data_IF_760508353039
#
_entry.id   IF_760508353039
#
_cell.length_a   1.000
_cell.length_b   1.000
_cell.length_c   1.000
_cell.angle_alpha   90.00
_cell.angle_beta   90.00
_cell.angle_gamma   90.00
#
_symmetry.space_group_name_H-M   'P 1'
#
loop_
_entity.id
_entity.type
_entity.pdbx_description
1 polymer ?
#
# COMPACT_ATOMS: atom_id res chain seq x y z
N UNK A 1 -8.53 15.46 -9.89
CA UNK A 1 -7.74 15.73 -8.96
C UNK A 1 -6.64 15.44 -8.37
N UNK A 2 -6.94 14.18 -8.12
CA UNK A 2 -5.47 13.19 -7.55
C UNK A 2 -4.40 13.41 -8.73
N UNK A 3 -4.78 13.10 -9.77
CA UNK A 3 -3.43 13.25 -11.36
C UNK A 3 -2.92 14.35 -11.02
N UNK A 4 -3.33 15.66 -10.63
CA UNK A 4 -2.76 16.92 -10.72
C UNK A 4 -1.71 16.83 -9.20
N UNK A 5 -1.88 16.11 -8.44
CA UNK A 5 -1.21 16.12 -7.08
C UNK A 5 0.20 14.94 -7.69
N UNK A 6 -0.41 13.46 -8.34
CA UNK A 6 0.08 12.65 -8.71
C UNK A 6 1.41 13.34 -10.20
N UNK A 7 1.65 14.49 -10.18
CA UNK A 7 2.17 14.67 -10.91
C UNK A 7 2.74 15.89 -10.18
N UNK A 8 1.86 16.50 -9.43
CA UNK A 8 3.24 17.33 -8.98
C UNK A 8 3.96 16.79 -7.91
N UNK A 9 3.85 15.58 -7.38
CA UNK A 9 4.86 14.89 -6.33
C UNK A 9 6.06 14.20 -7.59
N UNK A 10 5.17 13.89 -8.58
CA UNK A 10 6.46 13.18 -9.36
C UNK A 10 7.26 14.23 -10.06
N UNK A 11 6.61 15.48 -10.18
CA UNK A 11 7.43 16.72 -10.59
C UNK A 11 8.56 17.14 -9.46
N UNK A 12 8.12 17.41 -8.63
CA UNK A 12 9.22 18.18 -6.84
C UNK A 12 9.98 16.50 -5.99
N UNK A 13 9.78 15.38 -6.35
CA UNK A 13 10.68 14.45 -5.87
C UNK A 13 10.67 13.26 -6.49
N UNK A 14 10.53 13.35 -7.83
CA UNK A 14 10.91 12.72 -9.10
C UNK A 14 10.97 10.98 -8.63
N UNK A 15 11.96 10.59 -9.10
CA UNK A 15 12.08 8.94 -8.71
C UNK A 15 12.55 8.57 -7.47
N UNK A 16 12.62 9.63 -6.51
CA UNK A 16 12.95 8.66 -5.24
C UNK A 16 11.24 9.24 -4.21
N UNK A 17 10.06 8.70 -5.06
CA UNK A 17 8.80 8.80 -5.07
C UNK A 17 8.09 8.04 -5.90
N UNK A 18 7.13 6.69 -5.43
CA UNK A 18 6.57 6.26 -6.49
C UNK A 18 4.89 6.01 -5.76
N UNK A 19 4.09 6.17 -7.10
CA UNK A 19 2.64 6.79 -6.73
C UNK A 19 2.17 5.18 -5.92
N UNK A 20 1.99 5.77 -4.68
CA UNK A 20 1.29 4.56 -4.04
C UNK A 20 0.22 4.13 -4.31
N UNK A 21 -0.98 3.09 -5.20
CA UNK A 21 -1.83 2.76 -5.76
C UNK A 21 -3.10 3.10 -4.67
N UNK A 22 -2.97 2.92 -3.16
CA UNK A 22 -4.31 3.00 -2.38
C UNK A 22 -3.53 2.94 -0.88
N UNK A 23 -4.23 3.69 -0.43
CA UNK A 23 -3.70 3.91 1.15
C UNK A 23 -4.98 4.35 2.09
N UNK A 24 -5.25 3.32 2.96
CA UNK A 24 -6.46 2.94 3.89
C UNK A 24 -5.76 3.25 5.15
N UNK A 25 -6.71 4.62 6.23
CA UNK A 25 -6.37 4.82 7.56
C UNK A 25 -7.34 4.07 8.14
N UNK A 26 -6.93 3.52 9.32
CA UNK A 26 -7.57 2.61 10.10
C UNK A 26 -7.22 3.15 11.55
N UNK A 27 -8.07 3.21 12.50
CA UNK A 27 -7.64 3.34 13.88
C UNK A 27 -6.64 3.13 14.39
N UNK A 28 -6.25 1.89 14.43
CA UNK A 28 -4.44 1.09 14.47
C UNK A 28 -3.75 1.60 13.91
N UNK A 29 -3.72 2.02 12.59
CA UNK A 29 -2.54 2.40 11.48
C UNK A 29 -3.16 2.83 10.04
N UNK A 30 -2.18 2.53 9.35
CA UNK A 30 -2.62 3.11 8.25
C UNK A 30 -1.71 2.13 6.98
N UNK A 31 -2.70 0.69 6.22
CA UNK A 31 -2.37 0.03 5.14
C UNK A 31 -1.89 0.75 4.04
N UNK A 32 -0.96 0.37 3.40
CA UNK A 32 -0.38 0.84 1.96
C UNK A 32 -0.59 -0.07 1.07
N UNK A 33 -1.41 0.01 -0.07
CA UNK A 33 -1.61 -0.68 -1.29
C UNK A 33 -1.26 -0.37 -2.50
N UNK A 34 -0.17 -1.03 -3.10
CA UNK A 34 0.11 -1.22 -4.23
C UNK A 34 0.56 -2.58 -5.29
N UNK A 35 0.17 -2.25 -6.61
CA UNK A 35 0.48 -2.90 -7.40
C UNK A 35 1.47 -4.00 -7.71
N UNK A 36 2.14 -5.18 -7.11
CA UNK A 36 3.07 -6.04 -7.74
C UNK A 36 2.96 -6.28 -9.38
N UNK A 37 4.04 -6.15 -9.76
CA UNK A 37 3.93 -6.47 -11.22
C UNK A 37 5.78 -6.36 -11.29
N UNK A 38 6.25 -7.62 -10.82
CA UNK A 38 7.28 -8.19 -11.40
C UNK A 38 7.56 -9.25 -12.46
N UNK A 39 8.27 -9.26 -13.10
CA UNK A 39 8.22 -10.16 -14.44
C UNK A 39 8.62 -12.11 -14.07
N UNK A 40 9.38 -11.56 -12.67
CA UNK A 40 9.35 -12.79 -12.39
C UNK A 40 8.76 -13.96 -11.53
N UNK A 41 7.87 -13.04 -10.69
CA UNK A 41 7.25 -13.36 -9.42
C UNK A 41 5.52 -13.27 -10.36
N UNK A 42 4.56 -13.74 -9.34
CA UNK A 42 2.95 -13.94 -9.46
C UNK A 42 2.64 -12.48 -9.84
N UNK A 43 2.16 -11.66 -10.72
CA UNK A 43 1.33 -10.79 -10.34
C UNK A 43 0.44 -10.39 -9.06
N UNK A 44 0.54 -9.13 -8.12
CA UNK A 44 -0.46 -9.43 -6.92
C UNK A 44 -0.06 -8.18 -6.21
N UNK A 45 -0.91 -7.83 -5.09
CA UNK A 45 -0.73 -6.61 -4.26
C UNK A 45 0.32 -6.52 -3.17
N UNK A 46 0.75 -5.83 -3.18
CA UNK A 46 2.05 -5.58 -2.02
C UNK A 46 0.90 -4.65 -0.89
N UNK A 47 0.86 -5.05 -0.05
CA UNK A 47 0.28 -4.30 1.25
C UNK A 47 1.24 -3.75 2.14
N UNK A 48 2.15 -3.15 2.54
CA UNK A 48 2.26 -1.82 3.76
C UNK A 48 1.67 -1.92 4.91
N UNK A 49 1.65 -2.11 6.18
CA UNK A 49 1.10 -1.73 7.50
C UNK A 49 1.96 -1.10 8.51
N UNK A 50 1.44 -0.01 8.56
CA UNK A 50 2.23 1.07 9.79
C UNK A 50 1.13 1.35 10.55
N UNK A 51 1.36 0.37 12.08
CA UNK A 51 1.05 0.26 13.04
C UNK A 51 1.24 1.99 13.85
N UNK A 52 0.23 2.31 14.55
CA UNK A 52 -0.18 3.64 15.47
C UNK A 52 0.10 3.35 17.15
N UNK A 53 -0.26 1.86 17.20
CA UNK A 53 -0.08 1.65 18.57
C UNK A 53 0.99 0.99 19.33
N UNK A 54 1.54 0.04 18.06
CA UNK A 54 2.39 -0.75 18.30
C UNK A 54 3.77 0.06 17.78
N UNK A 55 5.07 -0.08 18.33
CA UNK A 55 6.27 0.74 17.95
C UNK A 55 7.00 -0.54 17.24
N UNK A 56 6.19 -1.37 16.33
CA UNK A 56 6.88 -2.70 15.29
C UNK A 56 7.21 -1.75 14.00
N UNK A 57 8.05 -2.33 13.02
CA UNK A 57 8.38 -2.26 12.08
C UNK A 57 7.10 -2.23 11.30
N UNK A 58 7.01 -1.70 9.96
CA UNK A 58 5.94 -1.61 9.30
C UNK A 58 5.55 -3.11 8.20
N UNK A 59 4.92 -4.20 8.58
CA UNK A 59 4.45 -5.46 8.22
C UNK A 59 4.32 -5.04 6.52
N UNK A 60 4.67 -6.24 6.13
CA UNK A 60 4.97 -5.82 4.39
C UNK A 60 4.32 -7.43 3.95
N UNK A 61 3.27 -7.69 3.26
CA UNK A 61 2.84 -8.94 2.60
C UNK A 61 1.97 -9.00 1.52
N UNK A 62 2.61 -10.39 0.51
CA UNK A 62 2.14 -9.87 -0.95
C UNK A 62 1.20 -10.93 -0.90
N UNK A 63 -0.07 -10.60 -1.62
CA UNK A 63 -1.21 -10.86 -2.01
C UNK A 63 -1.41 -11.41 -3.25
N UNK A 64 -2.33 -12.59 -3.71
CA UNK A 64 -1.42 -13.36 -4.84
C UNK A 64 -3.36 -12.52 -5.91
N UNK A 65 -4.07 -12.06 -4.87
CA UNK A 65 -5.65 -11.70 -5.97
C UNK A 65 -6.65 -11.13 -5.08
N UNK A 66 -7.38 -10.57 -5.32
CA UNK A 66 -8.25 -9.59 -4.70
C UNK A 66 -9.17 -10.20 -3.65
N UNK A 67 -9.21 -11.32 -3.43
CA UNK A 67 -9.99 -12.15 -2.79
C UNK A 67 -9.15 -12.14 -1.28
N UNK A 68 -7.55 -12.38 -1.49
CA UNK A 68 -6.52 -12.26 -0.33
C UNK A 68 -6.61 -11.02 0.25
N UNK A 69 -6.46 -9.92 -0.68
CA UNK A 69 -6.57 -8.54 -0.45
C UNK A 69 -7.59 -7.89 0.46
N UNK A 70 -8.59 -8.57 0.32
CA UNK A 70 -9.92 -8.11 1.13
C UNK A 70 -10.09 -8.57 2.16
N UNK A 71 -9.90 -9.75 2.38
CA UNK A 71 -9.54 -10.39 3.62
C UNK A 71 -8.54 -10.01 4.61
N UNK A 72 -7.44 -9.13 3.93
CA UNK A 72 -6.07 -8.75 5.02
C UNK A 72 -6.95 -7.61 5.24
N UNK A 73 -7.24 -6.62 4.36
CA UNK A 73 -7.94 -5.47 4.60
C UNK A 73 -8.90 -5.75 5.88
N UNK A 74 -10.04 -6.71 5.92
CA UNK A 74 -10.95 -6.76 6.79
C UNK A 74 -10.08 -7.01 8.05
N UNK A 75 -9.03 -7.65 7.98
CA UNK A 75 -8.46 -8.14 9.16
C UNK A 75 -7.57 -7.03 10.03
N UNK A 76 -7.11 -6.32 9.28
CA UNK A 76 -6.97 -4.46 9.92
C UNK A 76 -7.61 -3.79 10.83
N UNK A 77 -9.35 -4.04 9.86
CA UNK A 77 -10.45 -3.19 10.55
C UNK A 77 -11.01 -3.91 11.97
N UNK A 78 -10.80 -4.29 12.28
CA UNK A 78 -11.03 -4.87 13.33
C UNK A 78 -10.16 -4.92 14.56
#
# INVERSE_FOLDING_TARGET
MLDNLCKQMYCTYGRDTDFMGLAFRFKKGIAIVDIHIDGEYEDGYVVEFVSFVEHEPPVFKIVKNKEELHTLIQEFAL
#
